data_IF_683995544714
#
_entry.id   IF_683995544714
#
_cell.length_a   1.000
_cell.length_b   1.000
_cell.length_c   1.000
_cell.angle_alpha   90.00
_cell.angle_beta   90.00
_cell.angle_gamma   90.00
#
_symmetry.space_group_name_H-M   'P 1'
#
loop_
_entity.id
_entity.type
_entity.pdbx_description
1 polymer ?
#
# COMPACT_ATOMS: atom_id res chain seq x y z
N UNK A 1 5.89 -15.26 -27.35
CA UNK A 1 7.01 -14.84 -26.08
C UNK A 1 5.93 -14.08 -25.29
N UNK A 2 5.39 -12.38 -25.80
CA UNK A 2 4.73 -12.20 -25.10
C UNK A 2 3.15 -12.23 -24.90
N UNK A 3 2.96 -13.61 -25.89
CA UNK A 3 1.90 -14.32 -25.32
C UNK A 3 1.92 -15.01 -23.95
N UNK A 4 2.46 -15.63 -23.66
CA UNK A 4 3.55 -16.68 -22.82
C UNK A 4 2.47 -15.91 -21.13
N UNK A 5 3.30 -14.33 -21.26
CA UNK A 5 2.61 -13.53 -19.92
C UNK A 5 1.27 -12.92 -20.17
N UNK A 6 0.83 -13.16 -21.01
CA UNK A 6 -1.53 -13.18 -21.19
C UNK A 6 -2.03 -14.86 -20.93
N UNK A 7 -1.16 -15.52 -21.61
CA UNK A 7 -1.58 -16.57 -21.33
C UNK A 7 -1.71 -17.41 -19.39
N UNK A 8 -0.95 -17.23 -18.82
CA UNK A 8 -0.74 -17.00 -17.60
C UNK A 8 -1.38 -16.03 -16.61
N UNK A 9 -2.22 -15.77 -17.06
CA UNK A 9 -3.32 -14.51 -16.34
C UNK A 9 -4.59 -15.33 -16.34
N UNK A 10 -4.93 -16.31 -17.39
CA UNK A 10 -6.46 -17.10 -17.40
C UNK A 10 -5.30 -18.30 -16.45
N UNK A 11 -4.74 -18.72 -16.12
CA UNK A 11 -4.09 -19.68 -15.18
C UNK A 11 -4.00 -18.77 -13.81
N UNK A 12 -3.54 -17.76 -13.82
CA UNK A 12 -3.54 -17.03 -12.59
C UNK A 12 -5.10 -17.34 -11.56
N UNK A 13 -6.24 -16.57 -12.47
CA UNK A 13 -7.50 -16.48 -12.50
C UNK A 13 -7.77 -17.83 -11.85
N UNK A 14 -7.88 -18.88 -12.88
CA UNK A 14 -8.52 -20.12 -12.22
C UNK A 14 -7.77 -20.49 -10.42
N UNK A 15 -6.60 -20.74 -10.35
CA UNK A 15 -5.71 -20.94 -9.63
C UNK A 15 -6.38 -19.81 -8.14
N UNK A 16 -7.10 -18.90 -8.61
CA UNK A 16 -7.15 -17.93 -7.51
C UNK A 16 -8.79 -18.42 -7.06
N UNK A 17 -9.56 -19.26 -8.21
CA UNK A 17 -10.87 -19.00 -8.45
C UNK A 17 -10.67 -21.02 -7.21
N UNK A 18 -9.80 -21.57 -7.66
CA UNK A 18 -9.87 -23.03 -6.58
C UNK A 18 -9.23 -22.65 -5.26
N UNK A 19 -8.57 -21.59 -4.80
CA UNK A 19 -8.09 -21.32 -3.95
C UNK A 19 -9.27 -20.80 -2.93
N UNK A 20 -10.12 -19.70 -3.13
CA UNK A 20 -10.86 -19.54 -2.72
C UNK A 20 -12.03 -20.08 -2.41
N UNK A 21 -12.63 -21.02 -3.53
CA UNK A 21 -13.61 -21.54 -3.87
C UNK A 21 -13.53 -22.78 -3.34
N UNK A 22 -14.40 -23.85 -2.58
CA UNK A 22 -15.37 -23.56 -1.60
C UNK A 22 -15.26 -22.77 -0.36
N UNK A 23 -16.60 -21.29 -0.26
CA UNK A 23 -15.73 -20.34 0.56
C UNK A 23 -15.84 -20.71 1.92
N UNK A 24 -15.07 -20.42 2.66
CA UNK A 24 -14.97 -20.51 4.14
C UNK A 24 -14.68 -19.74 4.48
N UNK A 25 -15.64 -19.01 5.64
CA UNK A 25 -15.10 -17.56 6.60
C UNK A 25 -14.00 -17.71 7.31
N UNK A 26 -13.49 -18.86 7.51
CA UNK A 26 -12.27 -19.13 8.54
C UNK A 26 -10.88 -18.30 7.87
N UNK A 27 -10.98 -19.09 6.49
CA UNK A 27 -9.64 -19.05 5.69
C UNK A 27 -9.97 -17.19 4.79
N UNK A 28 -11.03 -16.97 4.89
CA UNK A 28 -11.64 -15.48 4.26
C UNK A 28 -10.68 -14.49 5.11
N UNK A 29 -11.37 -14.87 6.51
CA UNK A 29 -11.28 -13.75 7.78
C UNK A 29 -9.50 -13.63 7.87
N UNK A 30 -9.13 -14.61 7.75
CA UNK A 30 -7.26 -15.21 7.93
C UNK A 30 -6.98 -14.35 6.58
N UNK A 31 -6.88 -14.59 5.96
CA UNK A 31 -6.81 -13.81 4.35
C UNK A 31 -6.88 -12.17 4.23
N UNK A 32 -8.25 -11.98 5.10
CA UNK A 32 -8.03 -10.37 5.36
C UNK A 32 -7.53 -9.66 5.51
N UNK A 33 -7.29 -10.31 7.03
CA UNK A 33 -6.24 -9.64 8.18
C UNK A 33 -4.37 -9.59 7.31
N UNK A 34 -4.35 -11.32 6.67
CA UNK A 34 -2.93 -10.74 5.95
C UNK A 34 -3.06 -9.94 4.66
N UNK A 35 -3.49 -10.08 4.13
CA UNK A 35 -3.92 -8.52 3.14
C UNK A 35 -4.00 -7.07 3.28
N UNK A 36 -4.83 -6.82 4.63
CA UNK A 36 -4.62 -5.63 5.43
C UNK A 36 -3.22 -5.23 5.89
N UNK A 37 -2.66 -6.01 6.93
CA UNK A 37 -1.07 -6.00 6.86
C UNK A 37 -0.22 -5.46 5.68
N UNK A 38 -0.27 -6.70 4.76
CA UNK A 38 -0.14 -6.57 3.65
C UNK A 38 -0.05 -5.12 2.70
N UNK A 39 -1.14 -4.67 2.64
CA UNK A 39 -1.60 -3.13 2.34
C UNK A 39 -1.18 -2.21 3.13
N UNK A 40 -0.91 -2.23 4.31
CA UNK A 40 -0.70 -1.18 5.98
C UNK A 40 0.83 -1.53 5.74
N UNK A 41 1.38 -2.37 5.74
CA UNK A 41 2.69 -2.53 6.00
C UNK A 41 3.51 -2.60 4.70
N UNK A 42 3.40 -2.56 3.40
CA UNK A 42 4.43 -2.40 2.23
C UNK A 42 3.67 -0.69 2.26
N UNK A 43 4.44 0.06 2.62
CA UNK A 43 4.31 1.72 2.61
C UNK A 43 4.20 2.18 1.31
N UNK A 44 4.08 1.43 0.20
CA UNK A 44 3.77 1.87 -0.96
C UNK A 44 2.87 1.62 -1.55
N UNK A 45 1.70 0.82 -0.97
CA UNK A 45 0.13 0.46 -0.59
C UNK A 45 -0.83 2.09 -0.77
N UNK A 46 -0.57 3.33 -1.58
CA UNK A 46 -1.30 4.54 -1.42
C UNK A 46 -2.69 4.38 -1.74
N UNK A 47 -3.43 3.92 -0.63
CA UNK A 47 -5.04 3.70 -0.43
C UNK A 47 -5.51 4.85 0.44
N UNK A 48 -4.60 5.45 1.14
CA UNK A 48 -4.83 6.75 2.07
C UNK A 48 -4.58 7.98 0.86
N UNK A 49 -3.82 8.37 -0.67
CA UNK A 49 -3.82 9.49 -1.31
C UNK A 49 -5.18 9.86 -2.43
N UNK A 50 -6.11 8.50 -2.97
CA UNK A 50 -6.79 8.84 -3.18
C UNK A 50 -8.48 9.50 -2.15
N UNK A 51 -8.24 9.74 -1.04
CA UNK A 51 -9.07 10.46 -0.10
C UNK A 51 -8.80 11.94 -0.74
N UNK A 52 -7.74 12.65 -1.38
CA UNK A 52 -7.65 13.76 -1.78
C UNK A 52 -7.50 14.54 -2.77
N UNK A 53 -8.71 13.96 -3.83
CA UNK A 53 -8.95 14.97 -4.92
C UNK A 53 -10.51 15.35 -4.50
N UNK A 54 -10.76 16.48 -3.95
CA UNK A 54 -11.57 17.53 -3.93
C UNK A 54 -11.49 17.55 -5.43
N UNK A 55 -12.78 18.28 -6.01
CA UNK A 55 -13.14 18.24 -7.15
C UNK A 55 -12.46 19.67 -7.18
N UNK A 56 -11.23 20.05 -8.14
CA UNK A 56 -10.80 21.92 -7.81
C UNK A 56 -12.30 22.76 -9.07
N UNK A 57 -13.55 22.90 -8.65
CA UNK A 57 -14.09 23.49 -9.36
C UNK A 57 -13.42 24.14 -10.32
N UNK A 58 -13.19 24.24 -11.64
CA UNK A 58 -12.83 25.26 -12.53
C UNK A 58 -13.99 26.43 -12.42
N UNK A 59 -13.51 27.23 -11.45
CA UNK A 59 -13.92 28.87 -11.89
C UNK A 59 -13.33 29.48 -12.91
N UNK A 60 -14.36 29.74 -14.19
CA UNK A 60 -12.95 30.82 -15.16
C UNK A 60 -13.59 32.24 -14.38
N UNK A 61 -12.34 32.51 -13.63
CA UNK A 61 -11.99 34.31 -13.30
C UNK A 61 -11.11 34.78 -14.12
N UNK A 62 -11.70 35.86 -15.14
CA UNK A 62 -11.26 36.90 -16.10
C UNK A 62 -10.31 37.84 -14.81
N UNK A 63 -9.09 37.64 -15.56
CA UNK A 63 -8.31 39.00 -15.89
C UNK A 63 -8.36 40.03 -14.46
N UNK A 64 -8.13 39.11 -13.36
CA UNK A 64 -7.40 40.26 -11.92
C UNK A 64 -6.29 39.47 -11.11
N UNK A 65 -5.57 40.03 -10.72
CA UNK A 65 -4.74 39.76 -9.76
C UNK A 65 -4.67 38.27 -8.53
N UNK A 66 -3.53 37.33 -9.16
CA UNK A 66 -3.64 35.78 -8.84
C UNK A 66 -3.98 36.38 -6.88
N UNK A 67 -4.70 35.46 -6.03
CA UNK A 67 -4.76 35.81 -4.89
C UNK A 67 -3.64 35.42 -4.31
N UNK A 68 -2.79 36.40 -3.52
CA UNK A 68 -1.59 35.96 -2.62
C UNK A 68 -2.50 34.95 -1.38
N UNK A 69 -1.57 33.71 -1.75
CA UNK A 69 -1.98 32.33 -0.83
C UNK A 69 -1.69 32.48 0.48
N UNK A 70 -1.79 33.33 1.17
CA UNK A 70 -1.63 33.66 2.53
C UNK A 70 -1.76 32.25 3.53
N UNK A 71 -1.60 31.61 3.58
CA UNK A 71 -2.14 30.80 4.64
C UNK A 71 -1.69 31.31 6.16
N UNK A 72 -2.82 32.01 6.53
CA UNK A 72 -2.12 32.71 8.40
C UNK A 72 -2.19 31.05 8.90
N UNK A 73 -1.22 30.30 9.36
CA UNK A 73 0.02 28.95 9.78
C UNK A 73 -0.44 29.42 11.39
N UNK A 74 -1.18 29.15 11.92
CA UNK A 74 -0.79 28.80 13.67
C UNK A 74 0.34 29.44 14.12
N UNK A 75 0.90 30.44 15.01
CA UNK A 75 1.82 30.52 15.61
C UNK A 75 2.49 29.23 16.12
N UNK A 76 3.48 28.88 15.59
CA UNK A 76 4.33 27.69 15.93
C UNK A 76 5.09 27.91 17.44
N UNK A 77 4.60 27.67 18.69
CA UNK A 77 4.68 27.99 19.84
C UNK A 77 5.73 26.61 20.11
N UNK A 78 6.84 26.53 20.85
CA UNK A 78 7.48 25.75 21.04
C UNK A 78 7.00 24.66 21.37
N UNK A 79 5.36 24.76 22.41
CA UNK A 79 4.78 23.46 23.27
C UNK A 79 3.90 22.66 21.57
N UNK A 80 3.40 23.65 20.56
CA UNK A 80 2.78 22.86 19.23
C UNK A 80 3.48 22.33 18.75
N UNK A 81 5.40 22.49 18.65
CA UNK A 81 6.13 21.77 17.79
C UNK A 81 6.40 20.61 18.35
N UNK A 82 6.39 20.78 19.59
CA UNK A 82 6.70 19.41 20.66
C UNK A 82 5.72 18.55 20.55
N UNK A 83 4.33 19.10 20.38
CA UNK A 83 3.24 17.88 20.14
C UNK A 83 3.32 17.57 18.74
N UNK A 84 3.68 18.13 17.86
CA UNK A 84 3.72 17.84 16.43
C UNK A 84 4.76 16.65 16.36
N UNK A 85 6.11 16.95 16.66
CA UNK A 85 7.08 15.81 16.78
C UNK A 85 6.28 14.78 17.57
N UNK A 86 5.96 14.78 18.67
CA UNK A 86 5.37 13.55 19.34
C UNK A 86 4.62 12.61 19.26
N UNK A 87 3.39 13.24 17.53
CA UNK A 87 2.37 12.45 16.91
C UNK A 87 3.36 11.80 16.06
N UNK A 88 3.96 12.62 15.24
CA UNK A 88 4.98 12.42 14.45
C UNK A 88 5.79 11.01 14.87
N UNK A 89 6.30 11.10 15.76
CA UNK A 89 7.02 9.57 16.08
C UNK A 89 6.13 8.68 16.78
N UNK A 90 4.95 8.83 17.55
CA UNK A 90 3.86 8.12 17.56
C UNK A 90 3.39 6.90 16.31
N UNK A 91 3.37 8.33 15.33
CA UNK A 91 2.59 7.22 13.77
C UNK A 91 3.87 6.83 13.03
N UNK A 92 5.16 6.94 13.43
CA UNK A 92 5.95 6.20 12.68
C UNK A 92 6.20 5.39 13.69
N UNK A 93 6.66 5.56 14.68
CA UNK A 93 5.91 3.98 15.52
C UNK A 93 5.57 2.95 15.12
N UNK A 94 3.83 3.52 14.60
CA UNK A 94 2.72 2.60 14.64
C UNK A 94 3.29 2.03 13.32
N UNK A 95 3.80 2.85 11.89
CA UNK A 95 3.99 2.33 11.20
C UNK A 95 5.45 0.93 10.85
N UNK A 96 6.30 1.70 11.71
CA UNK A 96 7.19 0.17 11.98
C UNK A 96 7.01 -0.70 12.62
N UNK A 97 6.05 -1.12 13.19
CA UNK A 97 5.23 -1.97 13.93
C UNK A 97 4.39 -2.48 13.11
N UNK A 98 3.53 -1.86 12.19
CA UNK A 98 2.63 -2.45 10.88
C UNK A 98 4.00 -3.21 9.53
N UNK A 99 4.70 -2.04 9.52
CA UNK A 99 5.38 -3.02 8.52
C UNK A 99 6.13 -4.21 9.03
N UNK A 100 6.75 -4.09 9.92
CA UNK A 100 7.59 -5.51 10.92
C UNK A 100 6.38 -6.57 10.80
N UNK A 101 4.98 -6.23 10.96
CA UNK A 101 3.84 -7.82 11.09
C UNK A 101 3.92 -7.55 9.61
N UNK A 102 3.43 -6.98 8.81
CA UNK A 102 3.16 -7.24 7.22
C UNK A 102 4.62 -8.22 6.42
N UNK A 103 6.10 -7.80 6.62
CA UNK A 103 6.84 -8.47 5.96
C UNK A 103 6.89 -10.16 7.37
N UNK A 104 6.37 -10.03 8.11
CA UNK A 104 6.43 -11.52 8.46
C UNK A 104 4.73 -12.44 7.79
N UNK A 105 4.00 -11.25 7.67
CA UNK A 105 2.97 -12.06 7.45
C UNK A 105 3.00 -12.37 6.09
N UNK A 106 4.15 -11.75 5.20
CA UNK A 106 4.31 -11.86 3.88
C UNK A 106 4.49 -13.22 3.57
N UNK A 107 5.90 -13.98 4.37
CA UNK A 107 5.98 -15.61 4.12
C UNK A 107 5.06 -16.62 4.91
N UNK A 108 4.08 -15.79 5.45
CA UNK A 108 2.79 -16.54 5.60
C UNK A 108 2.02 -16.95 4.49
N UNK A 109 1.96 -15.74 4.00
CA UNK A 109 0.76 -15.81 2.90
C UNK A 109 1.30 -16.43 1.80
N UNK A 110 2.35 -16.39 2.01
CA UNK A 110 3.42 -17.49 0.47
C UNK A 110 3.57 -18.96 0.45
N UNK A 111 3.69 -19.43 2.00
CA UNK A 111 3.44 -20.45 2.64
C UNK A 111 1.62 -20.99 2.87
N UNK A 112 0.81 -20.28 2.77
CA UNK A 112 -0.38 -21.00 2.53
C UNK A 112 -0.64 -21.25 1.42
N UNK A 113 -0.32 -20.26 0.73
CA UNK A 113 -0.56 -20.53 -1.14
C UNK A 113 -0.03 -21.62 -1.84
N UNK A 114 1.35 -21.91 -1.06
CA UNK A 114 1.68 -23.25 -1.61
C UNK A 114 1.22 -24.28 -0.96
N UNK A 115 0.72 -24.07 0.83
CA UNK A 115 0.31 -25.73 1.48
C UNK A 115 -1.10 -25.76 1.21
N UNK A 116 -2.10 -25.33 0.67
CA UNK A 116 -3.26 -24.74 0.89
C UNK A 116 -4.02 -25.32 2.57
N UNK A 117 -3.15 -24.91 2.84
CA UNK A 117 -3.74 -24.34 4.57
C UNK A 117 -3.42 -23.11 5.34
N UNK A 118 -4.16 -22.50 6.13
CA UNK A 118 -4.49 -21.43 6.83
C UNK A 118 -3.84 -21.46 7.90
N UNK A 119 -2.40 -21.60 8.56
CA UNK A 119 -2.32 -22.21 9.73
C UNK A 119 -1.50 -20.57 10.43
N UNK A 120 -1.94 -19.37 10.74
CA UNK A 120 -1.04 -18.54 11.06
C UNK A 120 -0.31 -18.43 12.37
N UNK A 121 -1.04 -18.95 13.32
CA UNK A 121 -0.37 -19.23 14.77
C UNK A 121 0.99 -19.77 14.64
N UNK A 122 0.92 -20.82 13.98
CA UNK A 122 2.37 -21.62 13.68
C UNK A 122 3.23 -21.30 12.72
N UNK A 123 2.75 -20.67 11.58
CA UNK A 123 3.75 -19.71 10.61
C UNK A 123 4.47 -18.80 11.05
N UNK A 124 3.67 -17.76 11.74
CA UNK A 124 4.52 -16.70 12.27
C UNK A 124 5.30 -17.15 13.33
N UNK A 125 5.31 -17.71 14.36
CA UNK A 125 6.26 -17.98 15.18
C UNK A 125 7.95 -18.85 14.16
N UNK A 126 7.25 -19.38 13.04
CA UNK A 126 8.50 -20.04 12.17
C UNK A 126 9.26 -18.60 11.40
N UNK A 127 8.42 -17.85 10.94
CA UNK A 127 8.67 -16.85 10.13
C UNK A 127 9.48 -15.60 10.81
N UNK A 128 9.33 -15.00 12.04
CA UNK A 128 9.74 -14.10 12.89
C UNK A 128 11.00 -13.79 12.23
N UNK A 129 12.25 -14.39 12.30
CA UNK A 129 13.55 -13.63 12.18
C UNK A 129 13.78 -13.75 10.26
N UNK A 130 13.08 -14.38 9.26
CA UNK A 130 13.01 -14.08 8.31
C UNK A 130 12.39 -12.37 7.87
N UNK A 131 10.83 -12.40 8.67
CA UNK A 131 9.91 -11.32 8.21
C UNK A 131 10.88 -9.91 8.80
N UNK A 132 11.62 -10.37 10.17
CA UNK A 132 12.73 -8.99 10.75
C UNK A 132 13.56 -8.71 9.88
N UNK A 133 14.25 -9.74 9.02
CA UNK A 133 15.09 -9.29 8.22
C UNK A 133 14.70 -8.98 6.27
N UNK A 134 13.81 -9.39 6.30
CA UNK A 134 12.89 -8.63 5.47
C UNK A 134 12.23 -7.24 5.59
N UNK A 135 12.20 -6.95 7.00
CA UNK A 135 11.51 -5.82 7.50
C UNK A 135 13.18 -4.38 7.49
N UNK A 136 13.97 -5.30 7.78
CA UNK A 136 14.81 -4.41 7.65
C UNK A 136 15.52 -3.98 6.81
N UNK A 137 15.68 -5.00 5.79
CA UNK A 137 16.19 -3.96 4.20
C UNK A 137 15.01 -3.36 3.68
N UNK A 138 14.08 -3.45 3.65
CA UNK A 138 12.90 -2.40 3.49
C UNK A 138 13.16 -1.13 4.29
N UNK A 139 13.42 -1.06 5.79
CA UNK A 139 13.49 0.06 6.30
C UNK A 139 14.78 0.74 5.56
N UNK A 140 16.15 -0.14 5.82
CA UNK A 140 17.25 0.69 5.11
C UNK A 140 16.56 1.29 3.42
N UNK A 141 16.58 0.39 2.90
CA UNK A 141 16.06 1.03 1.52
C UNK A 141 14.86 1.90 1.52
N UNK A 142 13.82 1.96 2.35
CA UNK A 142 13.32 3.28 2.69
C UNK A 142 13.97 4.48 3.71
N UNK A 143 14.97 4.38 4.21
CA UNK A 143 15.20 5.07 4.86
C UNK A 143 16.36 5.77 3.93
N UNK A 144 16.95 4.92 3.31
CA UNK A 144 17.72 5.61 2.11
C UNK A 144 17.24 6.19 0.92
N UNK A 145 16.20 6.11 0.40
CA UNK A 145 15.04 7.01 -0.42
C UNK A 145 15.00 7.94 0.00
N UNK A 146 14.06 7.83 1.42
CA UNK A 146 14.19 9.36 2.34
C UNK A 146 15.03 10.48 2.88
N UNK A 147 16.02 9.82 2.66
CA UNK A 147 17.43 10.64 2.92
C UNK A 147 17.68 11.42 1.84
N UNK A 148 17.58 10.44 0.68
CA UNK A 148 17.85 11.11 -0.58
C UNK A 148 16.45 12.25 -0.85
N UNK A 149 15.56 11.98 -0.80
CA UNK A 149 14.37 12.75 -0.83
C UNK A 149 14.32 14.32 -0.21
N UNK A 150 14.28 13.53 0.84
CA UNK A 150 14.30 14.46 2.55
C UNK A 150 15.70 15.35 1.85
N UNK A 151 16.61 15.00 1.40
CA UNK A 151 17.74 15.77 1.47
C UNK A 151 17.78 16.67 0.33
N UNK A 152 17.35 16.44 -0.75
CA UNK A 152 17.21 17.18 -1.73
C UNK A 152 15.85 17.90 -1.31
N UNK A 153 15.11 17.76 -0.65
CA UNK A 153 14.26 19.08 -0.38
C UNK A 153 14.76 19.73 0.86
N UNK A 154 15.61 19.57 1.46
CA UNK A 154 15.94 20.27 2.64
C UNK A 154 17.37 21.39 1.89
N UNK A 155 17.48 20.96 0.69
CA UNK A 155 18.43 21.75 0.07
C UNK A 155 17.89 22.76 -1.06
N UNK A 156 16.86 22.60 -1.41
CA UNK A 156 15.96 23.42 -2.18
C UNK A 156 15.31 24.57 -1.64
N UNK A 157 14.71 24.11 -0.14
CA UNK A 157 13.74 24.36 0.72
C UNK A 157 14.01 24.71 2.02
N UNK A 158 15.17 24.23 2.58
CA UNK A 158 15.58 24.64 4.09
C UNK A 158 15.65 25.80 4.43
N UNK A 159 15.82 26.51 3.72
CA UNK A 159 15.72 28.41 4.25
C UNK A 159 14.68 28.57 4.38
N UNK A 160 13.71 28.59 3.36
CA UNK A 160 12.51 28.37 3.72
C UNK A 160 11.86 27.82 4.93
N UNK A 161 12.31 26.47 5.11
CA UNK A 161 11.49 26.08 6.65
C UNK A 161 12.28 26.68 7.63
N UNK A 162 13.45 26.89 7.85
CA UNK A 162 14.04 27.81 8.44
C UNK A 162 13.37 29.24 8.98
N UNK A 163 13.43 29.97 8.35
CA UNK A 163 12.45 31.19 7.91
C UNK A 163 10.92 31.23 8.40
N UNK A 164 10.23 29.76 8.33
CA UNK A 164 8.84 30.00 8.76
C UNK A 164 8.99 29.21 10.17
N UNK A 165 10.12 28.67 10.51
CA UNK A 165 10.22 28.02 11.99
C UNK A 165 10.67 29.85 13.16
N UNK A 166 11.59 30.79 12.72
CA UNK A 166 11.81 31.76 12.83
C UNK A 166 10.77 32.99 13.00
N UNK A 167 9.71 32.32 12.62
CA UNK A 167 8.20 33.17 12.29
C UNK A 167 8.55 34.58 11.31
N UNK A 168 9.19 34.26 10.51
CA UNK A 168 9.38 34.95 9.34
C UNK A 168 8.76 34.68 8.18
N UNK A 169 7.84 36.09 7.56
CA UNK A 169 7.08 36.19 6.46
C UNK A 169 7.92 35.29 5.41
N UNK A 170 7.53 34.23 4.62
CA UNK A 170 8.22 33.48 3.81
C UNK A 170 7.49 33.27 2.40
N UNK A 171 8.19 34.24 1.72
CA UNK A 171 7.23 33.92 0.07
C UNK A 171 8.38 33.34 -0.83
N UNK A 172 8.09 31.78 -1.26
CA UNK A 172 9.32 31.45 -1.97
C UNK A 172 8.76 31.67 -3.90
N UNK A 173 9.67 32.05 -4.63
CA UNK A 173 9.17 32.24 -5.73
C UNK A 173 8.66 31.41 -6.42
N UNK A 174 7.70 31.66 -7.38
CA UNK A 174 7.29 31.02 -8.51
C UNK A 174 8.12 29.65 -9.25
N UNK A 175 9.23 30.49 -9.65
CA UNK A 175 10.22 29.79 -10.40
C UNK A 175 10.68 28.82 -9.65
N UNK A 176 11.34 29.16 -8.37
CA UNK A 176 12.08 28.16 -6.97
C UNK A 176 10.88 26.82 -6.80
N UNK A 177 9.73 27.40 -6.54
CA UNK A 177 8.58 26.68 -6.59
C UNK A 177 8.67 25.29 -8.02
N UNK A 178 8.89 25.82 -9.25
CA UNK A 178 8.41 25.04 -9.92
C UNK A 178 9.72 24.26 -10.90
N UNK A 179 10.70 24.92 -10.22
CA UNK A 179 12.05 24.42 -10.20
C UNK A 179 12.85 23.07 -9.03
N UNK A 180 12.10 23.17 -8.22
CA UNK A 180 12.45 22.42 -7.44
C UNK A 180 10.96 21.01 -7.66
N UNK A 181 9.48 21.31 -8.17
CA UNK A 181 9.17 20.24 -8.84
C UNK A 181 9.60 19.62 -9.64
N UNK A 182 10.14 19.94 -10.54
CA UNK A 182 11.06 19.52 -11.52
C UNK A 182 11.97 18.26 -11.19
N UNK A 183 12.95 19.14 -10.28
CA UNK A 183 13.81 18.08 -9.79
C UNK A 183 13.45 17.68 -9.07
N UNK A 184 12.55 17.82 -8.37
CA UNK A 184 11.98 16.03 -7.38
C UNK A 184 11.45 15.22 -7.89
N UNK A 185 10.48 15.35 -9.07
CA UNK A 185 10.09 14.37 -10.03
C UNK A 185 10.77 14.19 -10.81
N UNK A 186 12.07 14.56 -11.41
CA UNK A 186 13.15 13.75 -11.98
C UNK A 186 13.68 12.92 -11.10
N UNK A 187 14.21 13.49 -9.89
CA UNK A 187 14.58 12.23 -8.58
C UNK A 187 13.99 11.43 -8.82
N UNK A 188 12.90 11.37 -9.00
CA UNK A 188 11.95 10.46 -8.62
C UNK A 188 11.80 9.61 -9.66
N UNK A 189 11.77 9.73 -10.58
CA UNK A 189 12.14 9.10 -12.25
C UNK A 189 13.41 8.29 -11.73
N UNK A 190 14.39 8.94 -11.50
CA UNK A 190 16.11 8.20 -11.44
C UNK A 190 16.17 7.37 -10.30
N UNK A 191 15.67 7.63 -9.44
CA UNK A 191 15.62 6.95 -7.71
C UNK A 191 14.56 6.25 -7.57
N UNK A 192 12.97 7.32 -7.55
CA UNK A 192 12.31 6.07 -6.95
C UNK A 192 11.84 5.02 -7.95
N UNK A 193 12.20 4.95 -9.47
CA UNK A 193 11.62 3.60 -10.24
C UNK A 193 12.72 2.23 -9.80
N UNK A 194 13.94 2.59 -9.76
CA UNK A 194 14.65 1.88 -9.49
C UNK A 194 14.24 0.77 -8.17
N UNK A 195 14.07 1.85 -6.76
CA UNK A 195 13.61 1.89 -5.39
C UNK A 195 12.21 1.05 -5.90
N UNK A 196 11.06 1.23 -6.25
CA UNK A 196 9.94 0.40 -6.49
C UNK A 196 10.10 -0.92 -7.95
N UNK A 197 11.06 -0.99 -8.48
CA UNK A 197 11.41 -2.50 -9.12
C UNK A 197 11.92 -3.22 -7.88
N UNK A 198 12.85 -2.73 -7.59
CA UNK A 198 13.86 -3.34 -5.95
C UNK A 198 12.76 -3.83 -5.22
N UNK A 199 11.87 -3.00 -4.51
CA UNK A 199 10.74 -3.26 -3.26
C UNK A 199 9.88 -4.70 -4.38
N UNK A 200 8.90 -4.25 -5.05
CA UNK A 200 8.61 -4.86 -6.06
C UNK A 200 9.15 -6.17 -6.60
N UNK A 201 10.23 -6.15 -7.01
CA UNK A 201 11.19 -7.85 -7.35
C UNK A 201 11.36 -8.54 -5.89
N UNK A 202 11.85 -7.89 -4.56
CA UNK A 202 11.75 -8.42 -3.26
C UNK A 202 10.47 -8.68 -3.07
N UNK A 203 9.47 -8.29 -2.94
CA UNK A 203 8.72 -8.97 -2.59
C UNK A 203 7.93 -10.03 -3.19
N UNK A 204 8.01 -9.70 -4.50
CA UNK A 204 7.33 -11.19 -6.11
C UNK A 204 8.10 -12.03 -5.97
N UNK A 205 9.21 -11.58 -5.73
CA UNK A 205 10.50 -13.20 -6.25
C UNK A 205 11.29 -13.46 -5.37
N UNK A 206 12.16 -12.50 -4.72
CA UNK A 206 13.19 -12.55 -4.44
C UNK A 206 12.43 -13.00 -2.34
N UNK A 207 11.48 -12.84 -2.08
CA UNK A 207 10.55 -13.90 -0.93
C UNK A 207 10.21 -15.09 -1.26
N UNK A 208 9.76 -15.22 -2.26
CA UNK A 208 9.61 -16.92 -2.55
C UNK A 208 10.83 -18.25 -2.74
N UNK A 209 12.15 -17.32 -3.24
CA UNK A 209 13.49 -17.81 -2.62
C UNK A 209 14.26 -17.97 -1.22
N UNK A 210 13.43 -16.89 -0.34
CA UNK A 210 14.31 -16.76 0.53
C UNK A 210 13.49 -17.86 1.50
N UNK A 211 11.83 -18.38 1.22
CA UNK A 211 11.20 -19.15 1.65
C UNK A 211 11.42 -20.74 1.39
N UNK A 212 11.89 -21.11 -0.14
CA UNK A 212 12.37 -22.54 -0.57
C UNK A 212 13.91 -22.62 0.04
N UNK A 213 14.68 -21.99 -0.32
CA UNK A 213 16.45 -22.20 0.02
C UNK A 213 17.00 -21.63 1.55
N UNK A 214 15.96 -21.41 2.21
CA UNK A 214 16.24 -20.69 3.59
C UNK A 214 17.59 -19.04 3.66
N UNK A 215 17.29 -18.68 2.73
CA UNK A 215 18.62 -17.71 2.69
C UNK A 215 18.01 -16.11 3.08
N UNK A 216 18.85 -15.47 3.33
CA UNK A 216 18.44 -13.66 4.04
C UNK A 216 18.55 -13.31 2.47
N UNK A 217 17.81 -12.01 2.62
CA UNK A 217 17.40 -11.15 1.85
C UNK A 217 18.69 -10.89 0.35
N UNK A 218 19.90 -10.78 1.04
CA UNK A 218 21.02 -10.32 -0.01
C UNK A 218 21.09 -11.67 -0.66
N UNK A 219 21.34 -12.92 -0.26
CA UNK A 219 21.62 -14.00 -0.70
C UNK A 219 20.63 -14.28 -1.47
N UNK A 220 19.77 -14.61 -1.63
CA UNK A 220 18.30 -14.59 -2.19
C UNK A 220 18.29 -13.62 -3.46
N UNK A 221 18.32 -12.00 -3.25
CA UNK A 221 18.55 -11.71 -4.50
C UNK A 221 20.29 -12.11 -5.19
N UNK A 222 20.95 -11.76 -4.59
CA UNK A 222 22.48 -12.64 -5.56
C UNK A 222 22.07 -13.91 -6.37
N UNK A 223 21.22 -14.60 -6.17
CA UNK A 223 20.53 -16.10 -6.33
C UNK A 223 19.63 -15.11 -7.54
N UNK A 224 18.91 -14.55 -7.31
CA UNK A 224 18.21 -14.28 -8.24
C UNK A 224 18.56 -13.65 -9.47
N UNK A 225 19.68 -12.76 -9.18
CA UNK A 225 19.93 -11.90 -10.36
C UNK A 225 20.46 -12.36 -11.57
N UNK A 226 21.01 -13.30 -11.49
CA UNK A 226 21.42 -14.09 -13.06
C UNK A 226 20.35 -14.71 -13.64
N UNK A 227 19.17 -15.47 -13.18
CA UNK A 227 18.03 -15.35 -13.54
C UNK A 227 17.48 -14.37 -14.41
N UNK A 228 17.37 -13.05 -13.28
CA UNK A 228 16.55 -11.36 -13.80
C UNK A 228 17.51 -11.40 -15.28
N UNK A 229 18.87 -11.35 -15.78
CA UNK A 229 19.43 -10.91 -16.20
C UNK A 229 19.58 -11.84 -17.70
N UNK A 230 19.50 -13.19 -17.45
CA UNK A 230 19.62 -13.81 -18.73
C UNK A 230 17.92 -13.71 -19.07
N UNK A 231 16.97 -13.38 -18.51
CA UNK A 231 15.65 -13.63 -18.72
C UNK A 231 14.98 -12.17 -18.58
N UNK A 232 15.63 -10.65 -19.04
CA UNK A 232 15.72 -9.29 -19.00
C UNK A 232 13.91 -9.39 -19.64
N UNK A 233 14.39 -9.95 -21.05
CA UNK A 233 12.64 -9.36 -21.78
C UNK A 233 11.58 -10.28 -20.89
N UNK A 234 11.70 -11.21 -20.16
CA UNK A 234 10.13 -11.62 -19.79
C UNK A 234 10.10 -10.84 -18.06
N UNK A 235 10.94 -10.54 -17.56
CA UNK A 235 10.63 -9.81 -16.11
C UNK A 235 10.22 -8.27 -16.52
N UNK A 236 11.06 -7.74 -17.79
CA UNK A 236 10.18 -6.82 -18.38
C UNK A 236 8.94 -6.49 -19.29
N UNK A 237 8.31 -7.37 -19.44
CA UNK A 237 7.54 -7.93 -19.68
C UNK A 237 6.13 -8.21 -18.70
N UNK A 238 6.54 -8.98 -18.00
CA UNK A 238 6.12 -9.13 -16.56
C UNK A 238 5.57 -7.64 -16.01
N UNK A 239 6.67 -6.53 -15.32
CA UNK A 239 6.39 -5.30 -15.19
C UNK A 239 5.54 -4.70 -15.67
N UNK A 240 5.60 -4.64 -17.45
CA UNK A 240 4.85 -3.87 -17.99
C UNK A 240 2.92 -4.66 -17.71
N UNK A 241 2.76 -6.22 -17.87
CA UNK A 241 1.72 -6.39 -17.68
C UNK A 241 1.17 -6.10 -16.29
N UNK A 242 2.18 -6.57 -15.05
CA UNK A 242 1.72 -6.29 -14.05
C UNK A 242 1.48 -4.94 -13.08
N UNK A 243 1.76 -3.72 -14.09
CA UNK A 243 1.58 -2.44 -13.86
C UNK A 243 0.64 -1.91 -14.42
N UNK A 244 -0.04 -2.85 -15.96
CA UNK A 244 -1.37 -2.51 -16.32
C UNK A 244 -2.21 -3.48 -15.33
N UNK A 245 -2.00 -4.58 -14.86
CA UNK A 245 -3.20 -4.78 -14.11
C UNK A 245 -2.95 -4.73 -12.96
N UNK A 246 -2.21 -3.51 -12.13
CA UNK A 246 -2.50 -2.76 -11.04
C UNK A 246 -3.02 -1.82 -11.31
N UNK A 247 -3.23 -0.64 -12.00
CA UNK A 247 -3.62 -0.09 -12.23
C UNK A 247 -5.61 -0.41 -12.78
N UNK A 248 -5.61 -1.51 -13.60
CA UNK A 248 -6.97 -2.03 -14.01
C UNK A 248 -7.50 -2.66 -12.46
N UNK A 249 -6.99 -3.51 -12.02
CA UNK A 249 -7.40 -3.63 -10.57
C UNK A 249 -7.33 -2.77 -9.08
N UNK A 250 -6.72 -1.63 -9.41
CA UNK A 250 -6.71 -0.94 -8.28
C UNK A 250 -8.13 0.05 -8.49
N UNK A 251 -8.46 0.58 -10.39
CA UNK A 251 -9.52 1.47 -10.70
C UNK A 251 -10.37 0.27 -9.94
N UNK A 252 -10.87 -0.81 -10.80
CA UNK A 252 -11.92 -1.35 -10.56
C UNK A 252 -11.92 -1.87 -9.12
N UNK A 253 -11.14 -1.93 -8.37
CA UNK A 253 -11.41 -2.20 -7.11
C UNK A 253 -12.15 -1.62 -5.97
N UNK A 254 -11.06 0.03 -6.39
CA UNK A 254 -11.41 0.93 -5.86
C UNK A 254 -13.20 1.96 -5.84
N UNK A 255 -13.86 2.12 -7.51
CA UNK A 255 -14.83 2.10 -7.54
C UNK A 255 -15.93 1.07 -7.07
N UNK A 256 -15.64 -0.35 -7.12
CA UNK A 256 -16.63 -1.04 -6.39
C UNK A 256 -16.45 -1.00 -5.13
N UNK A 257 -15.33 -0.67 -4.31
CA UNK A 257 -15.27 -0.33 -2.75
C UNK A 257 -16.04 0.77 -2.79
N UNK A 258 -16.09 1.60 -3.88
CA UNK A 258 -16.44 2.85 -3.50
C UNK A 258 -18.26 3.18 -3.48
N UNK A 259 -18.56 2.66 -4.64
CA UNK A 259 -19.92 2.42 -4.61
C UNK A 259 -20.62 1.72 -3.54
N UNK A 260 -20.01 0.79 -3.13
CA UNK A 260 -20.49 -0.04 -2.03
C UNK A 260 -20.22 0.32 -0.56
N UNK A 261 -19.21 1.91 -0.40
CA UNK A 261 -18.84 2.30 0.61
C UNK A 261 -20.31 3.33 0.87
N UNK A 262 -20.60 3.72 -0.32
CA UNK A 262 -21.39 4.84 -0.52
C UNK A 262 -23.17 4.46 -0.55
N UNK A 263 -23.29 3.05 -0.84
CA UNK A 263 -24.71 2.28 -0.63
C UNK A 263 -24.76 1.84 0.94
N UNK A 264 -23.66 1.39 1.53
CA UNK A 264 -23.68 1.17 3.17
C UNK A 264 -23.67 2.19 3.56
N UNK A 265 -23.08 3.94 3.29
CA UNK A 265 -23.65 4.85 4.01
C UNK A 265 -24.80 5.47 4.17
N UNK A 266 -25.63 5.29 3.41
CA UNK A 266 -26.99 5.43 3.57
C UNK A 266 -27.93 4.99 4.87
N UNK A 267 -27.63 3.69 5.13
CA UNK A 267 -28.65 3.03 5.90
C UNK A 267 -27.75 3.50 7.65
N UNK A 268 -26.52 3.60 7.63
CA UNK A 268 -26.09 4.39 8.37
C UNK A 268 -25.94 5.59 8.57
N UNK A 269 -26.12 6.59 7.64
CA UNK A 269 -26.62 7.91 7.62
C UNK A 269 -27.63 8.30 7.66
N UNK A 270 -28.67 7.56 7.51
CA UNK A 270 -30.66 7.46 7.97
C UNK A 270 -30.17 7.76 9.94
N UNK A 271 -30.00 6.61 10.31
CA UNK A 271 -29.94 6.49 11.67
C UNK A 271 -29.04 7.65 12.15
N UNK A 272 -27.62 7.88 11.46
CA UNK A 272 -26.91 8.88 12.19
C UNK A 272 -27.97 10.34 12.35
N UNK A 273 -28.52 10.62 11.13
CA UNK A 273 -29.37 11.66 11.38
C UNK A 273 -30.76 11.56 12.40
N UNK A 274 -31.39 10.76 12.23
CA UNK A 274 -32.12 10.19 13.04
C UNK A 274 -32.17 10.92 14.47
N UNK A 275 -30.86 10.05 14.98
CA UNK A 275 -29.83 10.36 16.40
C UNK A 275 -29.86 11.89 16.40
N UNK A 276 -29.05 12.34 15.32
CA UNK A 276 -28.41 13.75 15.35
C UNK A 276 -29.68 15.25 16.02
N UNK A 277 -31.12 14.92 14.98
CA UNK A 277 -32.25 15.20 15.03
C UNK A 277 -32.82 15.36 16.41
N UNK A 278 -32.71 14.20 17.37
CA UNK A 278 -33.53 14.13 18.60
C UNK A 278 -32.40 14.73 19.11
N UNK A 279 -31.26 14.60 19.10
CA UNK A 279 -30.01 15.48 20.28
C UNK A 279 -30.60 17.34 20.09
N UNK A 280 -30.64 17.36 18.31
CA UNK A 280 -30.65 18.91 18.39
C UNK A 280 -32.19 19.18 18.95
N UNK A 281 -32.95 18.59 18.71
CA UNK A 281 -34.70 18.95 19.38
C UNK A 281 -34.14 18.89 20.92
N UNK A 282 -33.62 18.23 21.42
CA UNK A 282 -33.48 18.11 23.29
C UNK A 282 -32.20 19.09 23.36
N UNK A 283 -31.85 19.99 22.77
CA UNK A 283 -30.87 21.18 23.10
C UNK A 283 -29.84 20.33 23.50
N UNK A 284 -29.64 19.41 23.77
CA UNK A 284 -28.22 18.77 25.13
C UNK A 284 -27.32 18.18 24.34
N UNK A 285 -25.74 17.98 23.90
CA UNK A 285 -25.24 16.92 23.11
C UNK A 285 -24.63 16.27 24.59
N UNK A 286 -25.56 14.92 25.25
CA UNK A 286 -24.65 14.04 25.91
C UNK A 286 -23.82 13.16 25.21
N UNK A 287 -22.96 12.53 26.14
CA UNK A 287 -22.44 11.29 26.48
C UNK A 287 -22.64 10.26 25.32
N UNK A 288 -24.20 9.88 26.17
CA UNK A 288 -25.02 9.14 25.37
C UNK A 288 -24.47 8.87 23.62
N UNK A 289 -25.44 10.65 23.34
CA UNK A 289 -25.38 10.36 21.87
C UNK A 289 -23.90 10.16 20.73
N UNK A 290 -23.14 10.56 21.93
CA UNK A 290 -21.52 10.69 21.47
C UNK A 290 -21.38 9.07 20.98
N UNK A 291 -21.60 8.24 22.15
CA UNK A 291 -21.39 7.31 21.85
C UNK A 291 -22.04 6.38 20.74
N UNK A 292 -23.16 6.83 20.66
CA UNK A 292 -24.08 6.62 19.30
C UNK A 292 -23.49 6.47 18.32
N UNK A 293 -23.11 7.78 18.28
CA UNK A 293 -22.49 8.16 16.83
C UNK A 293 -21.29 7.68 16.08
N UNK A 294 -20.85 7.82 17.56
CA UNK A 294 -19.10 7.14 17.99
C UNK A 294 -19.35 5.26 17.13
N UNK A 295 -20.43 4.58 17.65
CA UNK A 295 -20.10 3.23 17.41
C UNK A 295 -21.20 3.20 16.46
N UNK A 296 -21.81 4.00 15.42
CA UNK A 296 -22.31 3.47 14.28
C UNK A 296 -21.58 4.07 13.55
N UNK A 297 -20.63 5.05 13.44
CA UNK A 297 -19.13 4.98 12.49
C UNK A 297 -18.15 3.47 12.57
N UNK A 298 -18.18 3.53 13.91
CA UNK A 298 -17.11 2.25 13.81
C UNK A 298 -18.01 1.00 13.47
N UNK A 299 -19.17 0.56 13.45
CA UNK A 299 -19.84 0.05 12.67
C UNK A 299 -19.67 -0.34 10.98
N UNK A 300 -20.11 1.31 10.94
CA UNK A 300 -19.79 1.31 8.98
C UNK A 300 -18.54 0.75 8.56
N UNK A 301 -17.41 1.43 9.41
CA UNK A 301 -15.87 1.42 9.33
C UNK A 301 -15.57 -0.23 9.49
N UNK A 302 -16.39 -0.67 10.44
CA UNK A 302 -16.37 -2.46 10.04
C UNK A 302 -16.85 -2.86 8.89
N UNK A 303 -17.65 -2.38 8.65
CA UNK A 303 -18.62 -3.51 6.91
C UNK A 303 -17.98 -3.11 6.28
N UNK A 304 -17.34 -1.41 6.14
CA UNK A 304 -16.70 -1.46 4.92
C UNK A 304 -15.17 -2.16 5.01
N UNK A 305 -14.97 -2.26 6.00
CA UNK A 305 -13.78 -3.14 6.08
C UNK A 305 -13.90 -4.50 5.94
N UNK A 306 -14.67 -5.30 6.52
CA UNK A 306 -15.38 -6.35 5.52
C UNK A 306 -15.91 -6.42 3.92
N UNK A 307 -15.98 -5.76 3.56
CA UNK A 307 -16.61 -5.35 1.97
C UNK A 307 -14.90 -4.92 1.46
N UNK A 308 -13.97 -4.47 1.92
CA UNK A 308 -12.83 -4.36 1.34
C UNK A 308 -11.84 -5.49 1.08
N UNK A 309 -11.44 -5.74 2.08
CA UNK A 309 -11.32 -7.66 2.48
C UNK A 309 -12.21 -8.39 1.49
N UNK A 310 -13.10 -8.47 1.17
CA UNK A 310 -14.12 -9.15 0.17
C UNK A 310 -13.65 -8.97 -1.38
N UNK A 311 -13.07 -7.71 -1.74
CA UNK A 311 -12.67 -7.15 -2.93
C UNK A 311 -11.32 -7.29 -3.28
N UNK A 312 -10.94 -6.87 -2.29
CA UNK A 312 -8.96 -7.56 -2.59
C UNK A 312 -8.43 -7.93 -1.81
N UNK A 313 -8.73 -9.15 -1.28
CA UNK A 313 -8.13 -10.41 -1.12
C UNK A 313 -7.93 -10.85 -2.28
N UNK A 314 -8.98 -11.46 -3.09
CA UNK A 314 -8.82 -12.09 -4.58
C UNK A 314 -7.76 -11.72 -5.42
N UNK A 315 -7.85 -9.77 -5.80
CA UNK A 315 -7.11 -9.39 -6.28
C UNK A 315 -5.60 -9.57 -6.10
N UNK A 316 -5.37 -9.65 -4.17
CA UNK A 316 -4.07 -9.93 -4.08
C UNK A 316 -3.78 -11.30 -4.32
N UNK A 317 -4.43 -11.98 -4.02
CA UNK A 317 -3.89 -13.81 -4.57
C UNK A 317 -3.53 -13.94 -5.62
N UNK A 318 -4.84 -13.03 -6.71
CA UNK A 318 -4.43 -13.04 -7.89
C UNK A 318 -2.87 -12.66 -8.49
N UNK A 319 -2.75 -11.47 -7.94
CA UNK A 319 -1.25 -10.72 -8.89
C UNK A 319 -0.14 -11.76 -7.57
N UNK A 320 -0.39 -12.12 -6.66
CA UNK A 320 1.07 -13.06 -6.11
C UNK A 320 0.70 -14.34 -7.33
N UNK A 321 -0.26 -15.43 -7.49
CA UNK A 321 -0.71 -16.38 -8.13
C UNK A 321 0.47 -16.35 -9.54
N UNK A 322 0.03 -14.84 -10.28
CA UNK A 322 0.32 -14.33 -11.74
C UNK A 322 1.83 -14.65 -11.39
N UNK A 323 2.17 -13.84 -10.25
CA UNK A 323 4.04 -13.48 -9.86
C UNK A 323 4.69 -14.72 -9.95
N UNK A 324 4.21 -15.76 -9.43
CA UNK A 324 4.48 -17.34 -8.97
C UNK A 324 4.86 -18.05 -9.83
N UNK A 325 3.67 -18.06 -11.03
CA UNK A 325 3.86 -18.60 -12.18
C UNK A 325 4.93 -18.18 -13.05
N UNK A 326 5.19 -17.19 -12.95
CA UNK A 326 6.15 -16.36 -13.91
C UNK A 326 7.55 -16.79 -13.57
N UNK A 327 7.40 -16.82 -12.17
CA UNK A 327 8.81 -16.90 -11.54
C UNK A 327 9.43 -18.72 -11.37
N UNK A 328 8.34 -19.51 -11.86
CA UNK A 328 8.42 -20.73 -11.73
C UNK A 328 8.61 -21.34 -13.54
N UNK A 329 8.10 -20.24 -14.27
CA UNK A 329 8.32 -20.60 -16.01
C UNK A 329 10.00 -20.08 -16.58
N UNK A 330 10.37 -19.40 -15.86
CA UNK A 330 11.44 -18.37 -15.51
C UNK A 330 12.77 -19.28 -14.85
N UNK A 331 12.71 -20.00 -14.33
CA UNK A 331 13.66 -20.88 -13.45
C UNK A 331 12.98 -21.96 -12.55
N UNK A 332 12.84 -23.19 -13.07
CA UNK A 332 12.23 -24.70 -12.56
C UNK A 332 11.93 -24.83 -11.63
N UNK A 333 14.04 -24.14 -10.74
CA UNK A 333 13.94 -24.70 -8.98
C UNK A 333 13.22 -23.94 -8.39
N UNK A 334 12.61 -22.32 -9.03
CA UNK A 334 11.68 -21.43 -7.89
C UNK A 334 10.50 -22.20 -8.06
N UNK A 335 9.95 -23.03 -8.81
CA UNK A 335 8.43 -22.66 -8.82
C UNK A 335 7.91 -23.48 -7.86
N UNK A 336 7.44 -22.62 -6.91
CA UNK A 336 6.80 -23.04 -5.66
C UNK A 336 5.29 -23.88 -6.05
N UNK A 337 5.16 -23.46 -7.60
CA UNK A 337 3.51 -23.92 -7.53
C UNK A 337 3.67 -25.18 -8.28
N UNK A 338 4.47 -26.00 -8.93
CA UNK A 338 4.62 -26.75 -9.68
C UNK A 338 3.64 -28.23 -9.44
N UNK A 339 3.35 -28.39 -8.37
CA UNK A 339 2.72 -29.58 -7.70
C UNK A 339 0.98 -29.10 -8.35
N UNK A 340 0.75 -27.69 -8.45
CA UNK A 340 -0.69 -26.98 -8.50
C UNK A 340 -0.56 -26.57 -10.29
N UNK A 341 0.20 -26.57 -11.20
CA UNK A 341 -0.17 -26.02 -12.02
C UNK A 341 -1.07 -26.63 -13.30
N UNK A 342 -2.25 -25.89 -13.79
CA UNK A 342 -2.85 -26.21 -14.53
C UNK A 342 -2.28 -27.53 -15.26
N UNK A 343 -3.32 -28.57 -15.85
CA UNK A 343 -2.47 -29.98 -16.82
C UNK A 343 -2.34 -29.50 -18.24
N UNK A 344 -1.30 -28.78 -18.67
CA UNK A 344 -1.01 -28.40 -20.00
C UNK A 344 0.12 -26.95 -20.47
N UNK A 345 1.04 -26.82 -19.30
CA UNK A 345 2.19 -25.99 -19.38
C UNK A 345 3.40 -26.89 -19.76
N UNK A 346 3.92 -27.78 -20.64
CA UNK A 346 4.74 -28.29 -20.93
C UNK A 346 5.08 -27.92 -22.72
#
# INVERSE_FOLDING_TARGET
MALAAIDRIDDAVDMTRSFLFPFDGGRWLRLAVITFFLVGGSGGGSVFSTTGNVPASTGSTTGGSIPEFSVELPEFTATAVAVALGVIAVLVLLGLIVGAIGAIVEFVFVESLSSNEVNIRAYFGRYLGRGLRLFAFRLVLGAVTFAIFGGAFLLLFGDVIAALFAGEAVSPSIARIVAGVLLLFLLGLVVGIPVALANGFTTEFVVPIMLREDRGVLAAWRRFWPTLTEQWTEYGAYVLVAFGLHIVTGIAGSIVLGLVAVALLVPFAIVAVLVGVGVLQGGVLTAASIAVLAGLLIAYLLVVFVAAAVIYVPIRVFHRQFALLVLGDTNAEFDVLADRRPSGAD
#
